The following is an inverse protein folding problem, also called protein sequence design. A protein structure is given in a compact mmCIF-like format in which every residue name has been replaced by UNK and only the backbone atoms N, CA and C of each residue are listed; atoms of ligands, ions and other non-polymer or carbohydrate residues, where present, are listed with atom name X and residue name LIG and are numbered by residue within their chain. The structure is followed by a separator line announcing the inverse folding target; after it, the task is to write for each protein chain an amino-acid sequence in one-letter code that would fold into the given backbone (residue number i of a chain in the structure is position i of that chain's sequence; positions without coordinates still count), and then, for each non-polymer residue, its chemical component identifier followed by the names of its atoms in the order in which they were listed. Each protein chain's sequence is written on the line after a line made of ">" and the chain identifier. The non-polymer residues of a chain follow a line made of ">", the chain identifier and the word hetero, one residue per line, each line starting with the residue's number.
data_IF_268461491152
#
_entry.id   IF_268461491152
#
_cell.length_a   1.000
_cell.length_b   1.000
_cell.length_c   1.000
_cell.angle_alpha   90.00
_cell.angle_beta   90.00
_cell.angle_gamma   90.00
#
_symmetry.space_group_name_H-M   'P 1'
#
loop_
_entity.id
_entity.type
_entity.pdbx_description
1 polymer ?
#
# COMPACT_ATOMS: atom_id res chain seq x y z
N UNK A 1 4.00 14.03 50.44
CA UNK A 1 2.80 13.94 49.03
C UNK A 1 3.24 15.05 47.78
N UNK A 2 3.89 16.29 48.33
CA UNK A 2 4.36 17.21 47.45
C UNK A 2 5.54 16.67 46.50
N UNK A 3 6.54 15.43 46.88
CA UNK A 3 7.45 15.78 46.05
C UNK A 3 7.48 15.14 44.95
N UNK A 4 6.31 13.75 44.87
CA UNK A 4 5.83 13.04 43.84
C UNK A 4 5.53 14.10 42.72
N UNK A 5 4.89 15.14 43.08
CA UNK A 5 4.70 16.05 41.84
C UNK A 5 5.63 16.59 41.29
N UNK A 6 6.72 17.07 41.67
CA UNK A 6 7.92 17.35 41.40
C UNK A 6 8.49 16.62 40.62
N UNK A 7 8.75 15.49 41.15
CA UNK A 7 9.47 14.34 40.80
C UNK A 7 8.91 13.98 38.81
N UNK A 8 6.89 13.91 38.82
CA UNK A 8 6.72 13.98 37.88
C UNK A 8 6.86 14.69 36.37
N UNK A 9 7.16 16.06 36.92
CA UNK A 9 7.54 17.47 36.20
C UNK A 9 8.80 16.86 35.44
N UNK A 10 9.79 16.67 36.71
CA UNK A 10 11.04 16.36 36.38
C UNK A 10 10.80 15.07 34.97
N UNK A 11 10.59 14.33 35.01
CA UNK A 11 10.63 13.16 34.71
C UNK A 11 9.57 13.11 33.31
N UNK A 12 8.76 14.56 33.72
CA UNK A 12 8.14 14.84 31.98
C UNK A 12 8.76 15.32 31.05
N UNK A 13 9.69 16.56 31.86
CA UNK A 13 10.84 17.17 30.77
C UNK A 13 12.21 16.09 30.45
N UNK A 14 12.10 15.43 30.84
CA UNK A 14 13.30 14.03 30.67
C UNK A 14 12.94 13.52 29.69
N UNK A 15 11.51 12.96 29.63
CA UNK A 15 10.74 11.96 28.57
C UNK A 15 10.42 12.83 27.08
N UNK A 16 10.15 14.06 27.55
CA UNK A 16 9.84 15.05 26.16
C UNK A 16 11.40 15.24 25.35
N UNK A 17 12.18 14.98 25.76
CA UNK A 17 13.71 15.63 25.39
C UNK A 17 14.08 14.06 24.64
N UNK A 18 13.56 13.37 24.96
CA UNK A 18 13.71 11.71 24.45
C UNK A 18 13.08 11.72 23.40
N UNK A 19 11.76 11.87 23.78
CA UNK A 19 10.97 11.98 22.18
C UNK A 19 10.76 12.91 21.22
N UNK A 20 11.84 14.13 21.15
CA UNK A 20 12.47 14.57 20.64
C UNK A 20 13.34 13.65 19.76
N UNK A 21 14.62 12.88 20.19
CA UNK A 21 15.53 12.17 19.60
C UNK A 21 14.78 11.46 18.68
N UNK A 22 13.58 10.38 19.48
CA UNK A 22 13.35 9.66 18.58
C UNK A 22 11.95 9.51 17.29
N UNK A 23 11.80 10.97 17.17
CA UNK A 23 11.15 11.36 16.38
C UNK A 23 12.12 11.94 15.26
N UNK A 24 13.41 12.18 14.99
CA UNK A 24 14.23 12.36 14.52
C UNK A 24 14.78 11.08 14.15
N UNK A 25 14.98 9.91 14.78
CA UNK A 25 15.00 8.65 13.95
C UNK A 25 14.06 8.27 13.29
N UNK A 26 12.79 8.45 14.16
CA UNK A 26 11.83 7.87 12.85
C UNK A 26 11.62 8.75 11.96
N UNK A 27 11.72 10.02 11.62
CA UNK A 27 12.03 10.70 9.97
C UNK A 27 13.10 10.12 9.15
N UNK A 28 13.86 9.95 10.01
CA UNK A 28 15.03 9.26 9.06
C UNK A 28 14.61 8.34 8.63
N UNK A 29 14.56 7.01 9.21
CA UNK A 29 13.78 5.89 8.98
C UNK A 29 12.83 6.01 8.20
N UNK A 30 11.43 6.85 8.23
CA UNK A 30 10.71 7.12 7.16
C UNK A 30 11.11 7.98 5.63
N UNK A 31 12.26 8.14 5.92
CA UNK A 31 12.48 8.61 4.57
C UNK A 31 13.47 7.61 3.87
N UNK A 32 14.10 6.89 4.57
CA UNK A 32 15.03 6.10 4.01
C UNK A 32 13.75 4.57 3.67
N UNK A 33 12.76 4.60 4.32
CA UNK A 33 11.60 3.59 3.88
C UNK A 33 11.12 4.08 2.58
N UNK A 34 10.57 5.38 2.70
CA UNK A 34 10.09 5.97 1.86
C UNK A 34 10.57 6.01 0.07
N UNK A 35 11.94 6.08 0.29
CA UNK A 35 12.47 6.26 -1.01
C UNK A 35 12.27 4.38 -1.52
N UNK A 36 12.26 3.53 -1.12
CA UNK A 36 12.42 2.08 -1.02
C UNK A 36 10.91 1.76 -1.54
N UNK A 37 9.65 2.10 -0.67
CA UNK A 37 8.46 1.71 -1.23
C UNK A 37 8.17 2.72 -2.51
N UNK A 38 8.60 4.18 -2.39
CA UNK A 38 8.42 4.90 -3.57
C UNK A 38 8.45 4.01 -4.79
N UNK A 39 10.22 3.78 -5.01
CA UNK A 39 10.79 2.97 -5.91
C UNK A 39 10.00 1.53 -6.54
N UNK A 40 9.44 1.06 -5.30
CA UNK A 40 8.81 -0.28 -5.73
C UNK A 40 6.68 -0.07 -6.36
N UNK A 41 6.45 1.06 -5.33
CA UNK A 41 5.49 1.59 -6.60
C UNK A 41 5.66 2.09 -7.69
N UNK A 42 6.48 2.90 -8.01
CA UNK A 42 7.11 3.46 -9.28
C UNK A 42 7.06 1.64 -10.16
N UNK A 43 8.06 0.67 -9.72
CA UNK A 43 8.13 -0.31 -10.21
C UNK A 43 7.37 -1.03 -10.92
N UNK A 44 6.01 -1.46 -9.98
CA UNK A 44 4.51 -1.97 -10.24
C UNK A 44 3.47 -1.23 -10.70
N UNK A 45 3.79 0.27 -10.70
CA UNK A 45 2.97 1.12 -12.11
C UNK A 45 3.74 0.29 -13.28
N UNK A 46 4.76 1.01 -13.33
CA UNK A 46 5.66 0.76 -14.95
C UNK A 46 5.04 -0.91 -15.43
N UNK A 47 5.18 -1.81 -14.31
CA UNK A 47 5.14 -3.18 -14.76
C UNK A 47 3.47 -3.19 -14.96
N UNK A 48 2.74 -2.70 -14.68
CA UNK A 48 1.25 -2.79 -14.80
C UNK A 48 0.93 -2.28 -15.85
N UNK A 49 1.27 -0.90 -16.48
CA UNK A 49 1.22 -0.49 -17.68
C UNK A 49 2.21 -0.92 -18.95
N UNK A 50 3.27 -1.85 -19.01
CA UNK A 50 3.38 -2.62 -19.87
C UNK A 50 2.55 -3.66 -20.27
N UNK A 51 1.60 -4.40 -18.94
CA UNK A 51 0.86 -5.98 -19.44
C UNK A 51 -0.33 -5.20 -19.87
N UNK A 52 -1.00 -3.90 -19.54
CA UNK A 52 -2.15 -3.78 -20.47
C UNK A 52 -1.90 -2.99 -21.75
N UNK A 53 -0.45 -2.83 -21.95
CA UNK A 53 0.13 -1.85 -23.68
C UNK A 53 -0.01 -3.92 -23.79
N UNK A 54 0.52 -4.62 -23.44
CA UNK A 54 0.74 -5.78 -24.00
C UNK A 54 -0.61 -6.56 -24.84
N UNK A 55 -1.50 -6.81 -23.84
CA UNK A 55 -2.75 -7.19 -23.97
C UNK A 55 -3.40 -6.36 -24.81
N UNK A 56 -3.57 -4.98 -25.17
CA UNK A 56 -3.67 -4.15 -26.05
C UNK A 56 -3.38 -4.79 -28.03
N UNK A 57 -1.64 -5.39 -27.86
CA UNK A 57 -1.13 -5.52 -28.64
C UNK A 57 -1.47 -6.87 -29.00
N UNK A 58 -1.91 -7.78 -28.64
CA UNK A 58 -2.14 -9.09 -28.45
C UNK A 58 -3.37 -9.20 -28.89
N UNK A 59 -4.73 -8.29 -28.79
CA UNK A 59 -5.59 -8.28 -29.13
C UNK A 59 -5.35 -7.63 -31.33
N UNK A 60 -4.94 -6.59 -30.79
CA UNK A 60 -4.67 -6.22 -32.18
C UNK A 60 -4.13 -7.38 -32.99
N UNK A 61 -3.41 -8.29 -32.60
CA UNK A 61 -2.76 -8.69 -33.59
C UNK A 61 -3.56 -9.96 -33.80
N UNK A 62 -4.23 -10.54 -32.56
CA UNK A 62 -5.49 -11.73 -33.02
C UNK A 62 -6.27 -11.44 -33.89
N UNK A 63 -7.10 -9.51 -34.22
CA UNK A 63 -7.67 -9.21 -35.10
C UNK A 63 -6.86 -9.18 -36.02
N UNK A 64 -5.87 -9.06 -36.64
CA UNK A 64 -5.30 -8.28 -37.94
C UNK A 64 -5.02 -9.89 -38.61
N UNK A 65 -4.72 -11.21 -37.80
CA UNK A 65 -3.94 -12.02 -38.28
C UNK A 65 -5.60 -12.69 -38.54
N UNK A 66 -6.83 -12.64 -38.35
CA UNK A 66 -8.51 -13.27 -38.40
C UNK A 66 -8.84 -12.13 -39.35
N UNK A 67 -8.33 -11.01 -39.43
CA UNK A 67 -9.25 -9.94 -40.70
C UNK A 67 -9.11 -11.09 -41.94
N UNK A 68 -8.66 -11.65 -42.70
CA UNK A 68 -8.65 -12.30 -44.36
C UNK A 68 -9.61 -13.91 -43.68
N UNK A 69 -10.30 -14.24 -42.98
CA UNK A 69 -10.82 -15.45 -42.76
C UNK A 69 -12.11 -15.32 -41.95
N UNK A 70 -12.83 -16.54 -42.64
CA UNK A 70 -14.41 -16.15 -42.07
C UNK A 70 -14.51 -16.60 -40.95
N UNK A 71 -13.06 -16.73 -39.97
CA UNK A 71 -13.35 -16.74 -37.91
C UNK A 71 -13.10 -15.32 -37.74
N UNK A 72 -13.13 -14.45 -38.08
CA UNK A 72 -13.28 -12.61 -37.75
C UNK A 72 -14.02 -12.65 -36.22
N UNK A 73 -15.56 -13.23 -36.24
CA UNK A 73 -16.36 -13.32 -35.81
C UNK A 73 -15.89 -13.95 -34.35
N UNK A 74 -15.49 -15.04 -34.46
CA UNK A 74 -14.86 -15.84 -32.99
C UNK A 74 -13.08 -15.13 -32.95
N UNK A 75 -12.38 -14.80 -33.62
CA UNK A 75 -11.43 -14.15 -32.94
C UNK A 75 -12.23 -12.77 -32.16
N UNK A 76 -12.67 -11.60 -32.45
CA UNK A 76 -13.32 -10.95 -31.90
C UNK A 76 -13.67 -11.28 -30.40
N UNK A 77 -14.92 -12.55 -30.41
CA UNK A 77 -15.17 -12.91 -29.12
C UNK A 77 -14.37 -13.36 -28.21
N UNK A 78 -13.22 -14.14 -28.69
CA UNK A 78 -11.94 -14.95 -28.28
C UNK A 78 -11.54 -13.65 -27.53
N UNK A 79 -11.02 -12.58 -27.94
CA UNK A 79 -10.35 -11.46 -27.51
C UNK A 79 -11.40 -10.60 -26.41
N UNK A 80 -12.46 -10.89 -26.46
CA UNK A 80 -13.47 -10.03 -25.79
C UNK A 80 -13.50 -11.32 -24.40
N UNK A 81 -13.96 -12.12 -24.80
CA UNK A 81 -13.42 -13.24 -23.71
C UNK A 81 -12.13 -13.45 -22.79
N UNK A 82 -11.39 -13.14 -23.50
CA UNK A 82 -9.48 -13.42 -22.72
C UNK A 82 -9.61 -11.91 -21.77
N UNK A 83 -9.93 -10.42 -22.47
CA UNK A 83 -10.39 -9.48 -21.55
C UNK A 83 -10.80 -9.36 -20.54
N UNK A 84 -12.25 -10.07 -20.45
CA UNK A 84 -13.41 -10.57 -19.60
C UNK A 84 -12.68 -11.26 -18.27
N UNK A 85 -11.69 -12.52 -18.63
CA UNK A 85 -10.80 -13.52 -17.68
C UNK A 85 -10.27 -12.58 -17.03
N UNK A 86 -9.44 -11.54 -17.43
CA UNK A 86 -8.44 -11.12 -17.19
C UNK A 86 -8.96 -10.29 -16.33
N UNK A 87 -9.63 -9.23 -16.97
CA UNK A 87 -10.62 -8.43 -15.18
C UNK A 87 -11.08 -9.18 -14.35
N UNK A 88 -11.91 -10.27 -14.77
CA UNK A 88 -12.30 -10.88 -13.65
C UNK A 88 -11.06 -11.53 -12.57
N UNK A 89 -9.92 -12.45 -13.16
CA UNK A 89 -8.58 -12.33 -12.47
C UNK A 89 -8.32 -11.37 -11.15
N UNK A 90 -8.28 -10.46 -12.07
CA UNK A 90 -8.05 -8.50 -11.72
C UNK A 90 -9.18 -8.34 -10.18
N UNK A 91 -10.54 -8.48 -10.84
CA UNK A 91 -11.62 -8.55 -9.80
C UNK A 91 -11.31 -9.17 -8.43
N UNK A 92 -10.91 -10.74 -9.07
CA UNK A 92 -11.28 -11.36 -7.55
C UNK A 92 -9.94 -11.11 -6.62
N UNK A 93 -8.53 -11.06 -7.71
CA UNK A 93 -7.16 -11.13 -7.01
C UNK A 93 -7.09 -9.98 -6.48
N UNK A 94 -7.81 -8.43 -6.65
CA UNK A 94 -7.79 -7.31 -5.85
C UNK A 94 -8.51 -7.58 -4.54
N UNK A 95 -7.70 -7.51 -3.41
CA UNK A 95 -8.36 -7.44 -2.34
C UNK A 95 -9.55 -6.24 -2.02
N UNK A 96 -10.38 -6.66 -1.75
CA UNK A 96 -10.99 -5.36 -1.16
C UNK A 96 -10.23 -4.26 -0.66
N UNK A 97 -10.38 -3.26 -0.81
CA UNK A 97 -9.66 -1.44 -0.64
C UNK A 97 -9.93 -1.17 0.69
N UNK A 98 -10.89 -2.65 1.63
CA UNK A 98 -11.18 -2.19 2.83
C UNK A 98 -9.80 -2.78 3.86
N UNK A 99 -8.52 -3.64 3.35
CA UNK A 99 -8.34 -4.02 4.17
C UNK A 99 -6.70 -3.26 4.31
N UNK A 100 -6.56 -2.56 3.08
CA UNK A 100 -4.90 -2.00 3.19
C UNK A 100 -4.75 -0.37 3.93
N UNK A 101 -6.12 -0.35 5.07
CA UNK A 101 -6.22 0.75 6.15
C UNK A 101 -5.48 -0.53 7.41
N UNK A 102 -5.20 -1.70 7.27
CA UNK A 102 -5.14 -2.26 8.40
C UNK A 102 -3.26 -2.29 8.94
N UNK A 103 -2.48 -1.95 8.03
CA UNK A 103 -0.89 -1.63 8.65
C UNK A 103 -0.99 -0.38 9.82
N UNK A 104 -1.41 1.29 9.32
CA UNK A 104 -1.78 2.09 9.87
C UNK A 104 -2.81 1.79 10.73
N UNK A 105 -3.82 0.82 10.92
CA UNK A 105 -4.68 1.20 12.23
C UNK A 105 -4.15 0.17 13.28
N UNK A 106 -3.48 -1.05 12.93
CA UNK A 106 -2.95 -1.76 13.83
C UNK A 106 -1.43 -0.88 14.93
N UNK A 107 -0.43 -0.16 13.74
CA UNK A 107 0.47 0.67 14.98
C UNK A 107 -0.73 1.68 15.88
N UNK A 108 -1.56 1.97 14.96
CA UNK A 108 -2.31 3.37 15.94
C UNK A 108 -3.22 2.74 16.85
N UNK A 109 -3.25 1.42 16.80
CA UNK A 109 -4.11 0.69 17.98
C UNK A 109 -2.98 0.49 19.14
N UNK A 110 -2.23 -0.21 18.67
CA UNK A 110 -0.33 0.08 19.61
C UNK A 110 -0.58 0.99 20.44
N UNK A 111 -0.53 1.97 19.41
CA UNK A 111 -0.12 3.50 20.07
C UNK A 111 -1.00 3.79 21.32
N UNK A 112 -2.20 3.59 20.80
CA UNK A 112 -3.19 4.23 21.86
C UNK A 112 -3.09 3.25 23.15
N UNK A 113 -2.74 1.95 22.87
CA UNK A 113 -2.88 0.73 23.82
C UNK A 113 -1.90 1.39 24.67
N UNK A 114 -0.58 1.66 24.13
CA UNK A 114 0.86 2.46 25.01
C UNK A 114 0.43 3.47 25.70
N UNK A 115 -0.37 4.58 24.93
CA UNK A 115 -0.61 5.68 25.57
C UNK A 115 -1.50 5.52 26.62
N UNK A 116 -2.62 4.34 26.36
CA UNK A 116 -3.53 3.83 28.15
C UNK A 116 -2.76 3.39 29.18
N UNK A 117 -1.96 2.47 28.96
CA UNK A 117 -0.44 2.33 29.88
C UNK A 117 -0.18 3.29 30.36
N UNK A 118 0.65 3.88 30.06
CA UNK A 118 1.21 5.03 30.16
C UNK A 118 0.39 6.30 31.53
N UNK A 119 -0.72 6.49 30.69
CA UNK A 119 -2.27 7.02 31.29
C UNK A 119 -2.10 6.58 32.56
N UNK A 120 -2.15 5.08 32.97
CA UNK A 120 -3.00 4.49 33.86
C UNK A 120 -1.57 4.23 35.15
N UNK A 121 -0.49 4.65 35.08
CA UNK A 121 0.74 4.40 35.41
C UNK A 121 1.02 6.07 36.30
N UNK A 122 0.54 7.21 35.70
CA UNK A 122 0.43 8.83 35.86
C UNK A 122 -0.74 8.79 36.77
#
# INVERSE_FOLDING_TARGET
>A
MFETITKARQLGAIALERVGEYLELLKISAEIQGQNLMRRVVGYAVAALFVVLSFIFLGLAVIITCWDTPYRVLSAWSVAGLYSLVAFVVYIGTPSRADSVSAFDTVRDELQQDIKLMKEIV
#
